data_IF_197588321848
#
_entry.id   IF_197588321848
#
_cell.length_a   1.000
_cell.length_b   1.000
_cell.length_c   1.000
_cell.angle_alpha   90.00
_cell.angle_beta   90.00
_cell.angle_gamma   90.00
#
_symmetry.space_group_name_H-M   'P 1'
#
loop_
_entity.id
_entity.type
_entity.pdbx_description
1 polymer ?
#
# COMPACT_ATOMS: atom_id res chain seq x y z
N UNK A 1 -3.34 -10.22 12.23
CA UNK A 1 -2.67 -11.92 12.69
C UNK A 1 -2.47 -13.12 11.11
N UNK A 2 -3.58 -13.13 10.52
CA UNK A 2 -3.44 -14.14 9.39
C UNK A 2 -2.83 -13.63 8.48
N UNK A 3 -1.90 -12.64 8.26
CA UNK A 3 -0.79 -12.26 7.18
C UNK A 3 0.40 -13.89 7.40
N UNK A 4 0.30 -14.04 8.62
CA UNK A 4 1.63 -15.19 8.36
C UNK A 4 1.81 -16.00 8.13
N UNK A 5 0.10 -16.95 8.20
CA UNK A 5 -0.17 -17.77 7.16
C UNK A 5 -0.12 -18.37 5.89
N UNK A 6 -0.22 -17.49 5.22
CA UNK A 6 -0.16 -17.55 4.08
C UNK A 6 -1.38 -18.58 3.14
N UNK A 7 -2.26 -19.09 3.75
CA UNK A 7 -3.70 -19.49 3.59
C UNK A 7 -4.08 -18.13 3.09
N UNK A 8 -4.97 -18.54 1.45
CA UNK A 8 -5.96 -17.87 0.85
C UNK A 8 -6.89 -19.03 1.71
N UNK A 9 -7.62 -18.69 3.16
CA UNK A 9 -8.63 -19.16 3.32
C UNK A 9 -10.01 -18.40 2.36
N UNK A 10 -10.21 -19.51 1.28
CA UNK A 10 -11.43 -19.84 0.59
C UNK A 10 -12.63 -19.38 1.77
N UNK A 11 -12.94 -18.43 1.79
CA UNK A 11 -14.35 -18.12 2.53
C UNK A 11 -14.54 -19.11 4.08
N UNK A 12 -14.29 -18.48 4.79
CA UNK A 12 -14.57 -18.77 6.38
C UNK A 12 -15.94 -18.38 6.26
N UNK A 13 -16.76 -19.42 6.80
CA UNK A 13 -18.40 -19.02 7.16
C UNK A 13 -18.35 -18.22 8.28
N UNK A 14 -18.62 -17.20 7.52
CA UNK A 14 -18.44 -15.64 8.06
C UNK A 14 -19.10 -15.92 9.08
N UNK A 15 -18.43 -15.20 10.31
CA UNK A 15 -19.50 -15.03 11.94
C UNK A 15 -20.73 -14.57 11.63
N UNK A 16 -21.67 -15.15 11.29
CA UNK A 16 -22.50 -14.02 10.96
C UNK A 16 -23.00 -13.37 10.53
N UNK A 17 -21.84 -12.97 9.81
CA UNK A 17 -21.57 -11.19 8.63
C UNK A 17 -22.09 -11.86 7.46
N UNK A 18 -22.76 -10.68 7.03
CA UNK A 18 -24.06 -10.61 5.81
C UNK A 18 -24.02 -9.39 4.83
N UNK A 19 -24.55 -9.51 3.79
CA UNK A 19 -24.44 -8.54 2.70
C UNK A 19 -24.99 -7.39 3.69
N UNK A 20 -26.02 -7.52 4.80
CA UNK A 20 -26.40 -6.38 5.70
C UNK A 20 -25.74 -5.58 6.56
N UNK A 21 -24.31 -6.58 7.36
CA UNK A 21 -23.44 -6.14 7.25
C UNK A 21 -22.15 -5.03 7.09
N UNK A 22 -22.33 -5.35 5.71
CA UNK A 22 -20.96 -4.78 4.83
C UNK A 22 -21.81 -3.27 4.31
N UNK A 23 -22.80 -3.66 4.12
CA UNK A 23 -23.50 -2.36 3.73
C UNK A 23 -23.68 -1.47 4.83
N UNK A 24 -24.11 -2.06 5.85
CA UNK A 24 -23.96 -1.24 7.23
C UNK A 24 -22.58 -0.33 7.47
N UNK A 25 -21.76 -1.23 7.11
CA UNK A 25 -20.22 -0.47 6.97
C UNK A 25 -20.13 0.31 6.54
N UNK A 26 -20.27 0.06 4.97
CA UNK A 26 -20.34 1.14 3.96
C UNK A 26 -21.21 2.54 4.81
N UNK A 27 -22.31 1.77 5.01
CA UNK A 27 -23.13 3.53 5.52
C UNK A 27 -22.24 4.86 6.93
N UNK A 28 -21.74 3.47 7.70
CA UNK A 28 -20.97 4.19 8.97
C UNK A 28 -19.46 5.12 8.27
N UNK A 29 -18.85 4.28 7.33
CA UNK A 29 -17.72 5.39 6.73
C UNK A 29 -18.33 6.43 6.26
N UNK A 30 -19.27 6.46 5.73
CA UNK A 30 -20.60 7.88 4.42
C UNK A 30 -20.62 8.27 6.01
N UNK A 31 -20.93 8.15 6.83
CA UNK A 31 -21.62 9.08 7.80
C UNK A 31 -20.20 9.24 8.58
N UNK A 32 -19.61 8.81 9.01
CA UNK A 32 -18.25 9.19 9.59
C UNK A 32 -16.95 10.48 8.48
N UNK A 33 -17.42 10.39 7.68
CA UNK A 33 -17.11 11.13 6.44
C UNK A 33 -17.57 12.61 6.32
N UNK A 34 -19.07 12.35 6.55
CA UNK A 34 -19.78 13.37 6.17
C UNK A 34 -19.47 14.20 7.77
N UNK A 35 -19.24 13.68 8.63
CA UNK A 35 -19.19 14.56 10.11
C UNK A 35 -17.58 14.96 10.27
N UNK A 36 -16.46 14.08 9.91
CA UNK A 36 -15.27 14.43 10.10
C UNK A 36 -14.90 15.39 9.04
N UNK A 37 -15.36 15.55 7.50
CA UNK A 37 -15.85 16.89 6.52
C UNK A 37 -14.25 15.83 6.23
N UNK A 38 -13.02 17.21 5.29
CA UNK A 38 -11.83 16.85 4.81
C UNK A 38 -11.13 17.12 5.93
N UNK A 39 -11.19 16.78 7.34
CA UNK A 39 -10.38 16.86 8.07
C UNK A 39 -9.23 15.49 8.00
N UNK A 40 -9.86 14.23 7.45
CA UNK A 40 -9.41 12.95 7.89
C UNK A 40 -9.89 12.12 6.62
N UNK A 41 -8.69 11.73 6.06
CA UNK A 41 -8.84 10.47 5.19
C UNK A 41 -9.11 8.68 5.81
N UNK A 42 -9.90 8.12 5.33
CA UNK A 42 -10.14 6.59 5.72
C UNK A 42 -9.69 5.99 4.76
N UNK A 43 -9.01 5.23 4.96
CA UNK A 43 -8.24 3.72 4.05
C UNK A 43 -9.20 2.53 4.56
N UNK A 44 -10.31 1.54 3.49
CA UNK A 44 -10.11 0.83 3.30
C UNK A 44 -9.50 -0.24 3.07
N UNK A 45 -9.65 -1.29 4.27
CA UNK A 45 -8.28 -2.51 4.17
C UNK A 45 -8.90 -3.44 3.50
N UNK A 46 -8.52 -4.49 2.52
CA UNK A 46 -9.24 -5.36 1.41
C UNK A 46 -9.48 -6.69 2.15
N UNK A 47 -10.46 -7.03 2.99
CA UNK A 47 -10.69 -8.37 3.37
C UNK A 47 -12.43 -8.41 3.47
N UNK A 48 -13.36 -7.47 3.70
CA UNK A 48 -14.80 -8.08 3.32
C UNK A 48 -15.16 -7.34 2.08
N UNK A 49 -16.19 -8.49 1.42
CA UNK A 49 -16.53 -8.17 0.15
C UNK A 49 -17.87 -7.53 0.16
N UNK A 50 -18.68 -7.20 -0.83
CA UNK A 50 -19.97 -6.72 -0.70
C UNK A 50 -21.04 -7.58 0.01
N UNK A 51 -20.98 -8.37 -0.25
CA UNK A 51 -21.80 -9.97 0.78
C UNK A 51 -21.37 -10.00 1.97
N UNK A 52 -20.69 -9.67 2.91
CA UNK A 52 -20.03 -9.55 4.21
C UNK A 52 -19.30 -11.02 4.35
N UNK A 53 -18.49 -11.41 2.87
CA UNK A 53 -17.57 -12.71 3.32
C UNK A 53 -15.96 -11.99 3.54
N UNK A 54 -15.46 -12.41 4.53
CA UNK A 54 -14.09 -12.57 4.64
C UNK A 54 -13.27 -12.83 3.63
N UNK A 55 -13.18 -12.75 2.69
CA UNK A 55 -12.23 -12.89 1.27
C UNK A 55 -11.08 -11.75 1.07
N UNK A 56 -10.05 -12.20 0.72
CA UNK A 56 -8.72 -11.17 0.55
C UNK A 56 -9.02 -11.07 -0.98
N UNK A 57 -9.53 -9.95 -1.56
CA UNK A 57 -9.07 -10.44 -3.18
C UNK A 57 -7.86 -9.99 -3.50
N UNK A 58 -7.12 -9.41 -2.74
CA UNK A 58 -5.80 -9.03 -2.81
C UNK A 58 -5.23 -7.76 -4.04
N UNK A 59 -6.61 -7.29 -4.49
CA UNK A 59 -6.70 -6.18 -5.71
C UNK A 59 -7.96 -5.51 -5.44
N UNK A 60 -8.10 -4.38 -6.35
CA UNK A 60 -9.63 -3.64 -6.04
C UNK A 60 -10.25 -4.84 -7.51
N UNK A 61 -11.59 -5.16 -7.02
CA UNK A 61 -12.67 -6.18 -7.56
C UNK A 61 -13.90 -5.80 -8.27
N UNK A 62 -14.91 -6.15 -8.31
CA UNK A 62 -16.23 -6.20 -7.78
C UNK A 62 -16.33 -6.50 -7.05
N UNK A 63 -15.89 -7.30 -5.80
CA UNK A 63 -16.40 -7.97 -4.56
C UNK A 63 -16.28 -6.66 -3.43
N UNK A 64 -15.20 -5.81 -3.80
CA UNK A 64 -14.67 -4.92 -2.94
C UNK A 64 -15.34 -3.36 -3.33
N UNK A 65 -15.00 -3.09 -4.56
CA UNK A 65 -15.30 -1.71 -5.09
C UNK A 65 -16.17 -0.79 -4.03
N UNK A 66 -17.31 -1.44 -3.71
CA UNK A 66 -18.39 -0.95 -3.20
C UNK A 66 -18.14 -0.06 -1.83
N UNK A 67 -16.88 -0.16 -1.25
CA UNK A 67 -16.06 0.48 -0.29
C UNK A 67 -15.26 1.95 -0.86
N UNK A 68 -14.83 1.58 -1.91
CA UNK A 68 -14.64 3.23 -2.63
C UNK A 68 -15.34 3.59 -2.67
N UNK A 69 -16.67 2.97 -3.73
CA UNK A 69 -17.59 3.90 -4.57
C UNK A 69 -18.69 3.12 -4.76
N UNK A 70 -19.65 3.68 -4.03
CA UNK A 70 -21.53 3.09 -4.26
C UNK A 70 -22.00 2.69 -5.11
N UNK A 71 -23.21 2.39 -5.65
CA UNK A 71 -23.59 1.92 -7.02
C UNK A 71 -24.21 3.29 -7.84
N UNK A 72 -24.05 4.15 -7.14
CA UNK A 72 -24.34 6.08 -7.68
C UNK A 72 -23.28 6.21 -7.98
N UNK A 73 -22.23 5.58 -7.73
CA UNK A 73 -20.49 6.48 -8.51
C UNK A 73 -20.51 7.64 -7.20
N UNK A 74 -20.72 7.74 -6.21
CA UNK A 74 -20.40 8.71 -4.74
C UNK A 74 -19.07 7.79 -4.27
N UNK A 75 -18.48 8.69 -3.48
CA UNK A 75 -17.31 8.18 -2.48
C UNK A 75 -17.85 7.54 -1.21
N UNK A 76 -16.98 6.20 -1.00
CA UNK A 76 -17.43 6.19 0.59
C UNK A 76 -15.64 6.22 0.82
N UNK A 77 -15.08 5.25 1.04
CA UNK A 77 -13.69 5.83 1.55
C UNK A 77 -13.13 6.63 0.52
N UNK A 78 -11.73 6.72 1.21
CA UNK A 78 -10.59 7.84 0.78
C UNK A 78 -9.97 7.05 -0.33
N UNK A 79 -9.35 5.83 -0.14
CA UNK A 79 -8.20 4.85 -0.15
C UNK A 79 -8.63 3.38 -0.04
N UNK A 80 -7.89 2.58 -0.40
CA UNK A 80 -8.31 1.37 -0.18
C UNK A 80 -6.74 0.65 0.23
N UNK A 81 -6.23 -0.44 0.80
CA UNK A 81 -4.91 -1.18 1.09
C UNK A 81 -5.04 -2.55 0.65
N UNK A 82 -4.06 -3.04 -0.39
CA UNK A 82 -4.83 -3.76 -1.27
C UNK A 82 -3.87 -5.37 -0.79
N UNK A 83 -3.61 -5.43 0.68
CA UNK A 83 -2.79 -6.77 1.55
C UNK A 83 -1.23 -6.51 0.93
N UNK A 84 -0.55 -7.46 1.16
CA UNK A 84 0.74 -7.67 1.36
C UNK A 84 0.94 -8.67 0.55
N UNK A 85 0.65 -9.63 -0.29
CA UNK A 85 1.02 -11.01 -0.86
C UNK A 85 1.71 -10.87 -2.24
N UNK A 86 2.30 -9.67 -2.68
CA UNK A 86 3.49 -9.81 -4.06
C UNK A 86 4.57 -10.48 -4.31
N UNK A 87 4.74 -11.38 -2.96
CA UNK A 87 5.91 -12.02 -3.03
C UNK A 87 5.68 -13.35 -3.52
N UNK A 88 4.15 -13.57 -3.93
CA UNK A 88 4.18 -15.35 -4.15
C UNK A 88 3.74 -15.59 -5.30
N UNK A 89 4.47 -16.69 -6.26
CA UNK A 89 4.60 -17.20 -7.40
C UNK A 89 3.29 -16.95 -8.14
N UNK A 90 2.38 -17.16 -7.54
CA UNK A 90 0.66 -18.22 -7.73
C UNK A 90 0.18 -16.48 -7.99
N UNK A 91 0.76 -15.47 -7.24
CA UNK A 91 -0.46 -14.21 -7.63
C UNK A 91 0.29 -13.30 -8.64
N UNK A 92 1.56 -13.58 -8.50
CA UNK A 92 2.48 -12.86 -10.00
C UNK A 92 1.63 -12.81 -11.49
N UNK A 93 1.21 -14.16 -11.74
CA UNK A 93 0.57 -14.61 -13.17
C UNK A 93 -0.38 -13.70 -13.14
N UNK A 94 -0.89 -13.26 -12.22
CA UNK A 94 -3.08 -12.93 -12.31
C UNK A 94 -2.69 -11.25 -12.01
N UNK A 95 -1.65 -10.80 -11.93
CA UNK A 95 -1.53 -8.94 -12.57
C UNK A 95 -2.54 -8.42 -11.53
N UNK A 96 -2.32 -8.18 -10.48
CA UNK A 96 -3.80 -7.95 -9.73
C UNK A 96 -3.45 -6.41 -10.07
N UNK A 97 -2.03 -6.01 -9.41
CA UNK A 97 -2.00 -4.54 -9.27
C UNK A 97 -2.61 -4.23 -11.06
N UNK A 98 -2.00 -4.53 -12.29
CA UNK A 98 -2.62 -3.82 -13.57
C UNK A 98 -3.93 -3.70 -13.41
N UNK A 99 -4.47 -5.12 -13.41
CA UNK A 99 -5.89 -5.00 -12.95
C UNK A 99 -6.63 -4.36 -11.93
N UNK A 100 -6.34 -4.00 -10.95
CA UNK A 100 -6.40 -2.76 -9.75
C UNK A 100 -6.39 -1.60 -10.25
N UNK A 101 -5.53 -1.10 -11.33
CA UNK A 101 -5.31 0.09 -12.12
C UNK A 101 -6.58 0.52 -12.77
N UNK A 102 -6.75 -0.27 -13.65
CA UNK A 102 -7.54 -0.59 -14.89
C UNK A 102 -9.14 -0.71 -14.42
N UNK A 103 -9.84 -0.82 -13.31
CA UNK A 103 -10.49 -0.76 -12.17
C UNK A 103 -10.68 0.35 -11.79
N UNK A 104 -9.81 1.36 -11.25
CA UNK A 104 -10.02 2.39 -10.99
C UNK A 104 -10.39 3.58 -11.51
N UNK A 105 -9.43 3.33 -12.54
CA UNK A 105 -10.21 4.40 -13.96
C UNK A 105 -11.58 4.45 -14.63
N UNK A 106 -11.75 2.97 -14.22
CA UNK A 106 -13.52 2.50 -14.74
C UNK A 106 -14.52 3.21 -13.77
N UNK A 107 -13.96 3.28 -12.47
CA UNK A 107 -14.43 3.77 -11.26
C UNK A 107 -14.35 5.42 -10.80
N UNK A 108 -14.08 5.92 -11.99
CA UNK A 108 -13.08 7.46 -12.14
C UNK A 108 -12.74 7.90 -10.67
N UNK A 109 -11.78 6.54 -10.34
CA UNK A 109 -10.66 6.93 -9.01
C UNK A 109 -9.61 6.83 -9.43
N UNK A 110 -8.63 7.40 -8.69
CA UNK A 110 -7.24 7.94 -9.15
C UNK A 110 -6.90 6.22 -8.93
N UNK A 111 -6.16 5.73 -9.56
CA UNK A 111 -5.55 4.22 -9.14
C UNK A 111 -4.44 4.31 -8.09
N UNK A 112 -3.90 5.60 -7.76
CA UNK A 112 -2.87 6.38 -6.38
C UNK A 112 -3.69 5.93 -5.12
N UNK A 113 -5.21 6.18 -5.40
CA UNK A 113 -5.37 5.87 -4.12
C UNK A 113 -6.00 4.21 -3.85
N UNK A 114 -5.15 3.78 -4.24
CA UNK A 114 -5.25 2.19 -3.97
C UNK A 114 -3.42 1.82 -3.76
N UNK A 115 -3.11 1.52 -2.49
CA UNK A 115 -2.18 1.06 -1.86
C UNK A 115 -1.20 -0.56 -1.41
N UNK A 116 -0.37 -1.12 -2.00
CA UNK A 116 0.11 -1.84 -2.44
C UNK A 116 0.54 -2.32 -1.12
N UNK A 117 0.59 -3.19 -0.20
CA UNK A 117 1.47 -3.30 0.89
C UNK A 117 2.80 -4.06 0.81
N UNK A 118 3.65 -3.26 1.75
CA UNK A 118 5.13 -4.24 1.83
C UNK A 118 5.18 -4.51 3.67
N UNK A 119 5.13 -5.42 3.58
CA UNK A 119 5.46 -5.58 5.08
C UNK A 119 7.19 -5.67 5.30
N UNK A 120 7.88 -4.82 6.16
CA UNK A 120 9.40 -4.73 6.19
C UNK A 120 9.54 -5.18 7.56
N UNK A 121 8.62 -5.19 8.88
CA UNK A 121 9.02 -5.18 9.83
C UNK A 121 10.05 -6.63 10.23
N UNK A 122 9.78 -7.23 10.05
CA UNK A 122 10.79 -8.60 10.09
C UNK A 122 12.48 -8.79 9.17
N UNK A 123 12.21 -8.58 8.14
CA UNK A 123 13.59 -8.59 7.08
C UNK A 123 13.76 -7.07 6.42
N UNK A 124 12.89 -5.70 6.75
CA UNK A 124 13.59 -5.20 6.20
C UNK A 124 13.27 -4.58 4.93
N UNK A 125 14.82 -4.14 4.64
CA UNK A 125 15.38 -4.68 2.94
C UNK A 125 15.53 -5.65 2.43
N UNK A 126 15.59 -7.02 3.37
CA UNK A 126 15.34 -8.48 3.00
C UNK A 126 14.08 -8.78 2.37
N UNK A 127 13.05 -8.61 2.81
CA UNK A 127 11.98 -8.35 2.80
C UNK A 127 11.81 -9.07 1.20
N UNK A 128 10.92 -10.42 0.50
CA UNK A 128 11.51 -10.92 -0.52
C UNK A 128 10.10 -10.26 -1.25
N UNK A 129 10.24 -9.55 -2.20
CA UNK A 129 9.26 -8.09 -3.61
C UNK A 129 9.37 -8.87 -4.30
N UNK A 130 8.25 -9.06 -4.73
CA UNK A 130 8.66 -8.75 -7.18
C UNK A 130 8.46 -7.33 -7.14
N UNK A 131 9.05 -7.06 -7.56
CA UNK A 131 9.05 -5.28 -7.51
C UNK A 131 8.54 -4.90 -9.12
N UNK A 132 8.32 -6.14 -9.98
CA UNK A 132 8.27 -6.40 -11.33
C UNK A 132 6.53 -6.18 -11.51
N UNK A 133 5.68 -6.65 -10.77
CA UNK A 133 4.40 -6.17 -10.23
C UNK A 133 3.77 -4.99 -9.84
N UNK A 134 4.56 -4.13 -9.92
CA UNK A 134 4.55 -3.00 -9.00
C UNK A 134 4.50 -1.53 -10.35
N UNK A 135 4.68 -1.54 -11.21
CA UNK A 135 5.20 -1.13 -12.41
C UNK A 135 4.84 -1.53 -13.53
N UNK A 136 4.64 -1.01 -14.83
CA UNK A 136 5.09 -1.32 -16.23
C UNK A 136 6.63 -1.25 -16.56
N UNK A 137 6.56 -1.37 -17.80
CA UNK A 137 8.24 -1.54 -18.27
C UNK A 137 8.61 -0.22 -18.64
N UNK A 138 8.21 0.82 -18.39
CA UNK A 138 8.67 2.45 -18.32
C UNK A 138 8.60 2.82 -17.28
N UNK A 139 8.30 1.82 -16.06
CA UNK A 139 8.61 2.22 -14.53
C UNK A 139 7.28 3.18 -13.68
N UNK A 140 6.46 3.11 -14.72
CA UNK A 140 4.89 4.02 -13.79
C UNK A 140 4.24 3.10 -13.27
N UNK A 141 4.44 3.44 -12.47
CA UNK A 141 3.62 2.75 -10.93
C UNK A 141 2.14 1.97 -11.10
N UNK A 142 1.92 1.21 -11.00
CA UNK A 142 0.08 1.07 -11.15
C UNK A 142 -0.81 1.20 -9.71
N UNK A 143 -0.11 1.29 -8.47
CA UNK A 143 -0.67 1.76 -7.01
C UNK A 143 0.32 2.62 -6.94
N UNK A 144 -0.12 3.42 -5.73
CA UNK A 144 0.81 3.79 -4.50
C UNK A 144 1.39 2.48 -3.58
N UNK A 145 2.50 2.92 -3.06
CA UNK A 145 3.14 1.67 -1.51
C UNK A 145 2.49 2.04 -0.71
N UNK A 146 1.88 1.58 -0.06
CA UNK A 146 2.43 1.31 1.71
C UNK A 146 3.29 0.51 2.15
N UNK A 147 4.04 0.79 3.25
CA UNK A 147 4.85 0.40 4.14
C UNK A 147 4.60 -0.04 5.38
N UNK A 148 4.74 -1.14 5.85
CA UNK A 148 4.11 -1.91 7.25
C UNK A 148 5.33 -1.70 7.69
N UNK A 149 5.44 -1.16 9.55
CA UNK A 149 6.12 -1.25 10.18
C UNK A 149 7.57 -0.62 9.60
N UNK A 150 7.74 0.19 9.22
CA UNK A 150 9.18 0.91 8.18
C UNK A 150 10.20 1.61 9.63
N UNK A 151 9.48 1.24 10.88
CA UNK A 151 10.57 1.29 12.13
C UNK A 151 11.37 0.53 12.44
N UNK A 152 11.46 -0.75 11.40
CA UNK A 152 12.56 -1.20 10.83
C UNK A 152 13.79 -0.92 11.10
N UNK A 153 13.82 0.24 10.93
CA UNK A 153 15.16 0.93 10.26
C UNK A 153 15.52 1.58 11.75
N UNK A 154 15.25 2.25 12.82
CA UNK A 154 15.59 2.30 13.92
C UNK A 154 15.64 1.08 14.79
N UNK A 155 14.67 0.18 14.83
CA UNK A 155 14.33 -1.13 15.69
C UNK A 155 15.57 -2.06 15.52
N UNK A 156 15.96 -1.88 14.32
CA UNK A 156 16.79 -2.87 13.95
C UNK A 156 18.28 -2.27 14.22
N UNK A 157 18.71 -1.47 14.23
CA UNK A 157 20.12 -0.87 14.82
C UNK A 157 20.50 -0.81 15.91
N UNK A 158 22.08 -0.29 15.76
CA UNK A 158 22.41 -0.59 16.94
C UNK A 158 23.28 1.14 17.48
N UNK A 159 23.32 1.33 16.38
CA UNK A 159 24.25 2.93 16.28
C UNK A 159 23.19 4.05 15.19
N UNK A 160 23.73 5.20 15.49
CA UNK A 160 23.39 6.36 14.69
C UNK A 160 23.71 5.90 12.40
N UNK A 161 25.12 5.52 12.38
CA UNK A 161 25.58 5.11 11.49
C UNK A 161 24.95 4.27 10.54
N UNK A 162 24.22 3.16 11.37
CA UNK A 162 23.92 1.88 11.27
C UNK A 162 22.33 2.24 10.52
N UNK A 163 21.54 3.05 11.80
CA UNK A 163 20.21 3.09 11.40
C UNK A 163 20.58 4.62 10.05
N UNK A 164 21.58 5.09 9.77
CA UNK A 164 21.45 6.25 8.38
C UNK A 164 21.51 5.10 6.80
N UNK A 165 22.57 4.03 7.37
CA UNK A 165 22.55 3.29 6.35
C UNK A 165 21.45 2.59 5.73
N UNK A 166 20.73 2.20 6.90
CA UNK A 166 19.58 1.18 6.50
C UNK A 166 18.10 2.24 5.94
N UNK A 167 18.47 3.34 6.48
CA UNK A 167 16.86 4.11 6.11
C UNK A 167 17.83 4.80 4.62
N UNK A 168 18.73 4.88 4.42
CA UNK A 168 19.20 5.16 2.76
C UNK A 168 18.95 3.92 1.75
N UNK A 169 19.15 2.52 2.62
CA UNK A 169 18.78 1.48 1.47
C UNK A 169 17.36 1.45 1.57
N UNK A 170 16.46 1.56 2.37
CA UNK A 170 15.13 1.71 2.45
C UNK A 170 14.23 2.23 1.46
N UNK A 171 14.77 3.59 1.67
CA UNK A 171 14.17 4.85 0.84
C UNK A 171 14.81 5.09 -0.43
N UNK A 172 16.10 5.17 -0.42
CA UNK A 172 16.67 5.78 -2.07
C UNK A 172 17.20 4.29 -2.62
N UNK A 173 17.93 3.23 -2.04
CA UNK A 173 18.66 2.21 -2.75
C UNK A 173 19.99 1.57 -1.54
N UNK A 174 20.45 0.30 -1.79
CA UNK A 174 21.58 0.34 -1.12
C UNK A 174 22.48 0.80 -1.36
N UNK A 175 22.97 1.68 -2.69
CA UNK A 175 24.08 2.52 -2.37
C UNK A 175 23.72 4.00 -1.58
N UNK A 176 22.80 3.85 -1.32
CA UNK A 176 22.47 5.38 -0.47
C UNK A 176 22.81 6.50 -1.56
N UNK A 177 22.56 6.22 -3.26
CA UNK A 177 22.93 7.35 -4.10
C UNK A 177 21.50 7.26 -4.86
N UNK A 178 20.70 7.92 -5.27
CA UNK A 178 19.20 7.94 -5.87
C UNK A 178 19.80 8.08 -7.76
N UNK A 179 21.26 8.77 -7.63
CA UNK A 179 21.77 8.39 -9.24
C UNK A 179 21.70 7.14 -9.81
N UNK A 180 22.26 6.07 -8.72
CA UNK A 180 22.35 4.67 -9.31
C UNK A 180 21.09 3.98 -9.40
N UNK A 181 19.60 4.27 -10.00
CA UNK A 181 18.76 3.26 -10.51
C UNK A 181 19.15 1.81 -10.71
N UNK A 182 18.49 0.58 -9.92
CA UNK A 182 18.98 -0.19 -10.12
C UNK A 182 17.65 -0.72 -10.48
N UNK A 183 17.61 -1.24 -11.69
CA UNK A 183 16.76 -1.87 -12.61
C UNK A 183 15.95 -3.24 -11.60
N UNK A 184 15.15 -3.12 -11.23
CA UNK A 184 14.19 -4.26 -10.51
C UNK A 184 14.11 -5.25 -11.56
N UNK A 185 14.95 -5.59 -12.09
CA UNK A 185 14.43 -7.08 -13.49
C UNK A 185 14.19 -8.20 -12.80
N UNK A 186 15.40 -8.53 -11.10
CA UNK A 186 14.88 -9.30 -10.17
C UNK A 186 14.37 -9.28 -9.29
N UNK A 187 13.62 -10.05 -8.76
CA UNK A 187 12.94 -10.07 -7.50
C UNK A 187 14.04 -9.92 -6.06
N UNK A 188 15.45 -10.13 -6.12
CA UNK A 188 16.00 -10.51 -4.91
C UNK A 188 16.70 -9.20 -4.55
N UNK A 189 16.87 -7.71 -5.03
CA UNK A 189 17.53 -6.94 -4.33
C UNK A 189 16.44 -5.94 -4.43
N UNK A 190 16.55 -4.89 -3.06
CA UNK A 190 15.76 -3.58 -2.77
C UNK A 190 16.02 -2.69 -3.42
N UNK A 191 15.25 -2.10 -4.47
CA UNK A 191 15.47 -1.12 -5.14
C UNK A 191 15.39 0.42 -4.70
N UNK A 192 14.99 0.53 -3.53
CA UNK A 192 14.36 1.64 -2.83
C UNK A 192 13.26 1.90 -2.87
N UNK A 193 12.23 2.87 -2.06
CA UNK A 193 10.87 2.75 -1.84
C UNK A 193 10.84 4.43 -3.39
N UNK A 194 11.60 5.14 -3.29
CA UNK A 194 12.29 5.97 -4.36
C UNK A 194 11.98 5.68 -5.80
N UNK A 195 12.31 4.38 -6.11
CA UNK A 195 12.23 3.94 -7.18
C UNK A 195 10.94 3.31 -7.95
N UNK A 196 9.88 3.42 -6.98
CA UNK A 196 8.25 3.27 -7.18
C UNK A 196 7.34 4.24 -6.71
N UNK A 197 7.98 5.36 -6.19
CA UNK A 197 7.46 6.77 -5.38
C UNK A 197 7.78 7.71 -6.44
N UNK A 198 6.44 9.17 -7.20
CA UNK A 198 6.66 9.67 -7.51
C UNK A 198 6.99 11.11 -6.80
N UNK A 199 8.17 11.72 -6.79
CA UNK A 199 8.78 12.13 -5.98
C UNK A 199 7.45 13.66 -6.17
N UNK A 200 7.48 14.32 -4.74
CA UNK A 200 7.09 15.46 -4.77
C UNK A 200 7.67 16.26 -3.92
N UNK A 201 8.55 17.68 -4.71
CA UNK A 201 8.82 18.72 -3.56
C UNK A 201 7.87 19.37 -2.71
N UNK A 202 8.07 19.64 -1.71
CA UNK A 202 7.48 20.71 -1.22
C UNK A 202 7.82 22.11 -0.84
N UNK A 203 9.42 21.93 -1.45
CA UNK A 203 9.71 23.41 -1.66
C UNK A 203 9.36 23.87 -2.88
N UNK A 204 8.82 25.44 -2.77
CA UNK A 204 7.75 25.91 -3.62
C UNK A 204 8.77 27.19 -4.25
N UNK A 205 9.67 27.57 -3.28
CA UNK A 205 10.08 28.81 -3.43
C UNK A 205 11.93 28.65 -2.71
N UNK A 206 12.76 29.76 -3.13
CA UNK A 206 13.71 29.62 -2.50
C UNK A 206 13.75 31.38 -1.59
N UNK A 207 14.87 31.40 -0.65
CA UNK A 207 15.28 30.26 0.54
C UNK A 207 14.40 29.41 0.75
N UNK A 208 14.69 28.21 0.91
CA UNK A 208 14.02 27.18 1.79
C UNK A 208 14.50 26.82 3.07
N UNK A 209 13.86 27.18 4.34
CA UNK A 209 14.24 27.13 5.60
C UNK A 209 13.43 26.21 5.95
N UNK A 210 14.16 25.13 6.71
CA UNK A 210 13.34 23.75 7.19
C UNK A 210 14.17 23.75 8.98
N UNK A 211 13.03 23.23 10.15
CA UNK A 211 13.71 23.10 11.41
C UNK A 211 13.61 21.79 11.42
N UNK A 212 13.04 20.83 10.69
CA UNK A 212 13.27 19.60 10.51
C UNK A 212 13.97 18.76 10.81
N UNK A 213 14.43 17.99 12.25
CA UNK A 213 15.38 16.89 12.47
C UNK A 213 15.28 15.51 12.77
N UNK A 214 16.29 14.80 12.40
CA UNK A 214 15.72 13.33 12.71
C UNK A 214 15.60 12.98 14.00
N UNK A 215 14.75 14.02 14.86
CA UNK A 215 14.51 13.61 16.23
C UNK A 215 15.29 13.47 16.78
N UNK A 216 15.59 13.49 18.28
CA UNK A 216 16.15 13.82 19.56
C UNK A 216 16.31 11.94 20.59
N UNK A 217 15.99 11.23 19.73
CA UNK A 217 16.01 9.90 20.44
C UNK A 217 16.98 8.72 20.46
N UNK A 218 17.94 9.07 19.66
CA UNK A 218 19.19 8.11 19.45
C UNK A 218 20.34 8.77 20.53
#
# INVERSE_FOLDING_TARGET
DSASTGKTTTSSTSNGLSKKHAQLMQQLIKEYKQKAGSKLDLMWYDSMTKDGKMDWQNALTKENQSYLVDANMKPVADSMFLNFWWTKKRLASQELLKKSHKRAEKLVISPYNLFAGIDVQADGTATPVRWNLFANQQHVPYTSLGLYAPDWTPASSDTVDEFQAKAGALWVNYHNDPSRSIPSTTSTHWPGVSTYAVEQSAITKQPFVTNFSLGNGY
#
